data_IF_538960348267
#
_entry.id   IF_538960348267
#
_cell.length_a   1.000
_cell.length_b   1.000
_cell.length_c   1.000
_cell.angle_alpha   90.00
_cell.angle_beta   90.00
_cell.angle_gamma   90.00
#
_symmetry.space_group_name_H-M   'P 1'
#
loop_
_entity.id
_entity.type
_entity.pdbx_description
1 polymer ?
#
# COMPACT_ATOMS: atom_id res chain seq x y z
N UNK A 1 1.02 14.24 -18.81
CA UNK A 1 2.17 13.46 -18.90
C UNK A 1 2.23 12.83 -17.60
N UNK A 2 2.84 11.28 -17.53
CA UNK A 2 3.89 10.55 -16.63
C UNK A 2 4.98 10.47 -16.71
N UNK A 3 5.77 10.68 -15.81
CA UNK A 3 7.26 10.51 -15.53
C UNK A 3 7.51 9.67 -14.50
N UNK A 4 8.63 8.85 -14.77
CA UNK A 4 9.67 7.93 -13.79
C UNK A 4 10.61 8.67 -13.12
N UNK A 5 11.05 9.69 -13.52
CA UNK A 5 11.94 10.70 -12.57
C UNK A 5 11.48 12.00 -12.72
N UNK A 6 11.70 12.62 -11.04
CA UNK A 6 11.19 14.10 -11.25
C UNK A 6 12.81 14.59 -10.34
N UNK A 7 13.22 16.51 -10.53
CA UNK A 7 14.04 16.77 -9.67
C UNK A 7 13.71 17.05 -8.45
N UNK A 8 14.27 16.98 -6.90
CA UNK A 8 13.96 17.32 -6.42
C UNK A 8 14.53 18.58 -6.31
N UNK A 9 14.64 19.45 -5.40
CA UNK A 9 15.42 21.06 -5.28
C UNK A 9 14.60 21.17 -3.91
N UNK A 10 15.61 21.62 -3.11
CA UNK A 10 15.92 22.83 -2.08
C UNK A 10 17.04 24.04 -1.90
N UNK A 11 16.62 24.41 -0.84
CA UNK A 11 17.85 25.35 -0.88
C UNK A 11 19.67 25.07 -1.04
N UNK A 12 19.82 23.69 -1.18
CA UNK A 12 21.13 23.34 -1.07
C UNK A 12 21.34 22.10 -1.58
N UNK A 13 20.14 21.27 -2.21
CA UNK A 13 20.55 20.38 -3.23
C UNK A 13 19.43 20.23 -4.72
N UNK A 14 20.23 19.93 -5.62
CA UNK A 14 19.08 19.92 -7.09
C UNK A 14 19.97 18.11 -7.17
N UNK A 15 18.54 17.56 -6.92
CA UNK A 15 19.05 15.87 -7.32
C UNK A 15 18.04 15.10 -8.43
N UNK A 16 17.94 14.66 -9.36
CA UNK A 16 17.12 13.85 -10.36
C UNK A 16 17.07 12.64 -9.55
N UNK A 17 15.74 12.27 -9.40
CA UNK A 17 15.01 11.26 -8.36
C UNK A 17 13.84 10.00 -9.05
N UNK A 18 13.83 8.72 -8.96
CA UNK A 18 13.48 7.80 -10.22
C UNK A 18 11.90 7.40 -8.76
N UNK A 19 11.36 7.07 -9.25
CA UNK A 19 9.78 7.14 -8.27
C UNK A 19 10.61 5.63 -7.54
N UNK A 20 10.95 4.90 -7.40
CA UNK A 20 11.51 4.15 -6.36
C UNK A 20 12.84 4.04 -5.67
N UNK A 21 13.10 5.31 -5.61
CA UNK A 21 14.19 5.96 -5.09
C UNK A 21 13.44 7.08 -3.64
N UNK A 22 12.58 7.92 -4.05
CA UNK A 22 11.92 8.50 -3.64
C UNK A 22 10.87 7.81 -2.49
N UNK A 23 10.26 6.36 -2.92
CA UNK A 23 9.88 5.71 -1.96
C UNK A 23 10.28 5.28 -1.31
N UNK A 24 11.56 5.18 -1.23
CA UNK A 24 12.38 4.06 -0.13
C UNK A 24 13.07 5.13 0.31
N UNK A 25 13.29 6.87 0.11
CA UNK A 25 13.87 7.54 1.10
C UNK A 25 13.29 7.75 2.40
N UNK A 26 14.05 8.15 3.48
CA UNK A 26 13.63 8.18 5.15
C UNK A 26 12.66 9.06 5.32
N UNK A 27 13.29 10.97 4.26
CA UNK A 27 12.12 11.78 4.19
C UNK A 27 11.48 12.19 2.92
N UNK A 28 11.06 10.94 2.61
CA UNK A 28 9.84 10.54 1.70
C UNK A 28 9.17 12.01 1.44
N UNK A 29 7.99 12.16 3.04
CA UNK A 29 7.28 13.10 3.10
C UNK A 29 7.75 14.42 2.83
N UNK A 30 9.03 15.07 3.24
CA UNK A 30 9.33 16.39 2.88
C UNK A 30 9.74 16.23 1.32
N UNK A 31 10.57 15.44 0.43
CA UNK A 31 10.95 15.28 -0.51
C UNK A 31 10.04 15.53 -1.80
N UNK A 32 8.81 14.58 -1.15
CA UNK A 32 7.45 14.53 -2.41
C UNK A 32 6.76 15.95 -2.14
N UNK A 33 6.69 16.90 -1.47
CA UNK A 33 6.47 18.36 -1.74
C UNK A 33 7.46 19.21 -2.46
N UNK A 34 8.23 18.41 -2.95
CA UNK A 34 9.35 19.57 -3.67
C UNK A 34 10.11 18.93 -4.79
N UNK A 35 8.89 18.44 -5.51
CA UNK A 35 9.18 17.34 -7.08
C UNK A 35 9.16 18.92 -8.34
N UNK A 36 10.01 18.45 -8.84
CA UNK A 36 9.81 19.35 -10.06
C UNK A 36 10.32 18.53 -11.01
N UNK A 37 9.85 19.20 -12.78
CA UNK A 37 9.83 18.92 -13.78
C UNK A 37 11.12 18.64 -14.35
N UNK A 38 11.45 17.18 -14.76
CA UNK A 38 13.03 17.20 -15.16
C UNK A 38 13.63 18.41 -16.57
N UNK A 39 12.72 19.01 -17.08
CA UNK A 39 12.57 19.81 -18.45
C UNK A 39 13.60 21.09 -17.54
N UNK A 40 14.20 21.10 -18.47
CA UNK A 40 15.43 22.62 -18.84
C UNK A 40 14.60 23.91 -18.21
N UNK A 41 15.06 24.63 -17.12
CA UNK A 41 14.12 25.95 -16.56
C UNK A 41 12.88 25.49 -16.42
N UNK A 42 12.12 24.40 -16.12
CA UNK A 42 10.94 24.00 -15.61
C UNK A 42 10.42 24.27 -14.61
N UNK A 43 10.04 25.17 -13.68
CA UNK A 43 9.53 25.05 -12.51
C UNK A 43 8.25 24.92 -12.20
N UNK A 44 7.76 23.57 -13.04
CA UNK A 44 6.38 23.09 -12.80
C UNK A 44 6.75 21.92 -11.82
N UNK A 45 5.82 21.94 -10.52
CA UNK A 45 5.37 21.32 -9.49
C UNK A 45 5.12 19.80 -10.11
N UNK A 46 5.88 19.09 -9.55
CA UNK A 46 5.37 17.27 -9.97
C UNK A 46 4.64 16.58 -8.82
N UNK A 47 3.90 15.59 -8.75
CA UNK A 47 3.32 14.99 -7.42
C UNK A 47 3.15 13.43 -7.80
N UNK A 48 3.40 13.01 -6.82
CA UNK A 48 3.65 11.52 -7.10
C UNK A 48 2.16 10.82 -6.99
N UNK A 49 1.95 9.64 -8.21
CA UNK A 49 0.47 9.41 -8.20
C UNK A 49 0.62 7.96 -7.93
N UNK A 50 0.07 7.55 -6.88
CA UNK A 50 0.20 5.87 -6.39
C UNK A 50 -1.16 5.26 -6.61
N UNK A 51 -1.10 4.33 -7.62
CA UNK A 51 -2.16 3.15 -7.68
C UNK A 51 -2.06 2.02 -7.02
N UNK A 52 -2.95 1.70 -6.82
CA UNK A 52 -3.49 0.35 -6.00
C UNK A 52 -2.68 -0.79 -6.13
N UNK A 53 -2.64 -1.08 -7.58
CA UNK A 53 -1.98 -2.01 -8.38
C UNK A 53 -0.13 -2.07 -8.43
N UNK A 54 0.26 -1.19 -7.64
CA UNK A 54 1.83 -0.74 -7.51
C UNK A 54 2.16 -0.25 -8.27
N UNK A 55 1.95 0.43 -9.26
CA UNK A 55 2.67 1.69 -10.00
C UNK A 55 2.57 2.86 -10.07
N UNK A 56 3.55 3.44 -9.72
CA UNK A 56 3.91 4.25 -9.08
C UNK A 56 4.26 5.71 -10.41
N UNK A 57 3.89 6.48 -10.15
CA UNK A 57 4.37 7.62 -11.42
C UNK A 57 4.55 9.18 -11.04
N UNK A 58 5.04 9.88 -11.28
CA UNK A 58 4.99 11.60 -11.01
C UNK A 58 4.15 12.09 -12.49
N UNK A 59 3.50 13.10 -12.19
CA UNK A 59 2.07 13.92 -12.95
C UNK A 59 2.59 15.13 -12.40
N UNK A 60 2.47 16.01 -13.66
CA UNK A 60 1.93 17.60 -12.89
C UNK A 60 1.10 17.88 -12.24
N UNK A 61 1.50 18.53 -11.36
CA UNK A 61 0.59 19.31 -9.80
C UNK A 61 -0.26 19.99 -10.49
N UNK A 62 -2.10 19.96 -10.45
CA UNK A 62 -3.01 21.18 -10.56
C UNK A 62 -2.65 22.51 -10.40
N UNK A 63 -2.68 23.12 -11.21
CA UNK A 63 -2.08 24.42 -11.42
C UNK A 63 -0.82 25.21 -11.11
N UNK A 64 0.35 23.83 -11.53
CA UNK A 64 1.32 24.43 -12.19
C UNK A 64 1.58 23.82 -13.30
N UNK A 65 1.91 24.78 -14.44
CA UNK A 65 2.20 24.98 -16.03
C UNK A 65 3.39 24.55 -16.04
N UNK A 66 3.44 23.60 -17.45
CA UNK A 66 5.37 23.97 -17.69
C UNK A 66 5.18 25.00 -18.55
N UNK A 67 6.49 25.55 -18.29
CA UNK A 67 7.34 26.44 -18.94
C UNK A 67 6.53 26.30 -20.50
N UNK A 68 6.65 27.64 -21.12
CA UNK A 68 6.29 27.40 -22.49
C UNK A 68 7.71 26.63 -23.73
N UNK A 69 8.90 26.63 -23.18
CA UNK A 69 10.08 25.88 -23.85
C UNK A 69 9.88 24.51 -23.18
N UNK A 70 9.52 24.47 -21.99
CA UNK A 70 9.50 22.75 -21.86
C UNK A 70 9.36 21.94 -22.48
N UNK A 71 10.27 20.49 -23.16
CA UNK A 71 9.72 19.76 -24.19
C UNK A 71 8.92 19.03 -23.16
N UNK A 72 8.40 19.01 -22.24
CA UNK A 72 7.13 18.06 -21.68
C UNK A 72 5.93 18.78 -21.81
N UNK A 73 5.69 19.87 -22.13
CA UNK A 73 4.56 20.97 -22.66
C UNK A 73 3.19 20.56 -23.47
N UNK A 74 2.59 19.90 -22.88
CA UNK A 74 1.05 19.38 -23.46
C UNK A 74 0.50 20.62 -23.72
N UNK A 75 0.63 20.79 -25.54
CA UNK A 75 -0.22 21.31 -26.23
C UNK A 75 -1.91 20.90 -25.58
N UNK A 76 -2.44 21.97 -25.78
CA UNK A 76 -4.20 22.14 -25.72
C UNK A 76 -5.21 21.13 -26.03
N UNK A 77 -4.74 19.81 -25.11
CA UNK A 77 -5.44 18.66 -25.56
C UNK A 77 -6.63 18.76 -24.38
N UNK A 78 -7.59 19.32 -24.58
CA UNK A 78 -8.38 18.78 -23.02
C UNK A 78 -8.92 17.71 -23.65
N UNK A 79 -9.08 17.00 -22.22
CA UNK A 79 -8.96 15.35 -22.08
C UNK A 79 -10.75 15.22 -22.31
N UNK A 80 -11.74 14.33 -22.71
CA UNK A 80 -12.93 13.78 -22.82
C UNK A 80 -12.86 12.99 -21.23
N UNK A 81 -13.43 13.58 -20.25
CA UNK A 81 -13.71 13.46 -18.55
C UNK A 81 -14.71 12.81 -19.03
N UNK A 82 -14.81 11.34 -18.82
CA UNK A 82 -15.98 10.45 -18.49
C UNK A 82 -16.19 10.54 -16.78
N UNK A 83 -17.06 10.96 -16.16
CA UNK A 83 -17.83 10.32 -14.82
C UNK A 83 -17.75 9.28 -14.63
N UNK A 84 -17.38 8.75 -13.34
CA UNK A 84 -17.87 7.60 -13.04
C UNK A 84 -18.52 7.51 -11.32
N UNK A 85 -19.58 7.52 -11.69
CA UNK A 85 -20.69 7.04 -9.93
C UNK A 85 -20.31 5.97 -9.22
N UNK A 86 -20.15 5.80 -8.33
CA UNK A 86 -20.01 4.52 -7.45
C UNK A 86 -20.59 4.21 -6.50
N UNK A 87 -21.37 3.15 -7.17
CA UNK A 87 -22.58 2.13 -6.07
C UNK A 87 -21.40 1.54 -4.86
N UNK A 88 -21.89 1.98 -3.93
CA UNK A 88 -20.98 0.59 -2.32
C UNK A 88 -21.78 -0.63 -2.09
N UNK A 89 -20.93 -1.67 -2.52
CA UNK A 89 -21.42 -3.11 -1.79
C UNK A 89 -20.50 -3.40 -0.91
N UNK A 90 -21.23 -4.19 0.29
CA UNK A 90 -20.14 -5.09 1.09
C UNK A 90 -20.15 -6.26 0.59
N UNK A 91 -18.51 -6.37 0.74
CA UNK A 91 -18.08 -7.97 -0.17
C UNK A 91 -17.06 -8.53 0.64
N UNK A 92 -16.82 -10.05 0.81
CA UNK A 92 -15.67 -10.65 1.64
C UNK A 92 -14.81 -10.83 0.18
N UNK A 93 -13.43 -10.99 0.73
CA UNK A 93 -12.31 -11.37 0.05
C UNK A 93 -12.29 -13.02 -0.36
N UNK A 94 -11.69 -13.34 -1.48
CA UNK A 94 -11.42 -14.77 -1.85
C UNK A 94 -9.92 -14.89 -1.17
N UNK A 95 -9.96 -16.23 -0.98
CA UNK A 95 -8.17 -16.90 -0.20
C UNK A 95 -7.33 -16.46 -1.49
N UNK A 96 -7.30 -16.59 -2.72
CA UNK A 96 -7.17 -15.72 -3.77
C UNK A 96 -6.46 -14.61 -3.71
N UNK A 97 -7.26 -13.61 -3.32
CA UNK A 97 -7.68 -12.21 -3.50
C UNK A 97 -5.91 -11.85 -2.17
N UNK A 98 -6.58 -12.36 -0.93
CA UNK A 98 -5.88 -12.35 0.23
C UNK A 98 -4.45 -12.64 0.05
N UNK A 99 -4.18 -13.80 -0.23
CA UNK A 99 -2.84 -14.42 -1.40
C UNK A 99 -1.67 -13.22 -2.13
N UNK A 100 -2.84 -13.07 -2.87
CA UNK A 100 -1.76 -12.53 -4.02
C UNK A 100 -1.72 -11.26 -3.32
N UNK A 101 -2.19 -10.60 -2.55
CA UNK A 101 -2.11 -9.10 -1.52
C UNK A 101 -1.02 -9.00 -0.59
N UNK A 102 -0.88 -10.76 -0.10
CA UNK A 102 -0.09 -10.93 0.98
C UNK A 102 1.62 -11.65 -0.11
N UNK A 103 1.18 -12.06 -1.13
CA UNK A 103 2.72 -12.05 -2.04
C UNK A 103 3.00 -10.76 -2.32
N UNK A 104 2.06 -9.52 -2.53
CA UNK A 104 2.73 -7.99 -3.23
C UNK A 104 3.28 -7.70 -2.17
N UNK A 105 2.76 -7.47 -0.94
CA UNK A 105 3.57 -6.91 -0.24
C UNK A 105 4.62 -7.24 0.44
N UNK A 106 4.74 -8.70 0.48
CA UNK A 106 5.69 -8.87 1.07
C UNK A 106 7.31 -8.95 0.13
N UNK A 107 6.80 -8.80 -1.48
CA UNK A 107 7.25 -8.53 -2.65
C UNK A 107 7.97 -6.85 -2.65
N UNK A 108 7.17 -6.20 -1.88
CA UNK A 108 7.25 -4.59 -1.50
C UNK A 108 8.38 -4.48 -0.72
N UNK A 109 8.13 -5.11 0.20
CA UNK A 109 9.24 -5.46 1.36
C UNK A 109 10.71 -5.77 0.71
N UNK A 110 10.71 -6.96 0.45
CA UNK A 110 11.84 -7.30 -0.46
C UNK A 110 12.52 -6.59 -1.32
N UNK A 111 11.62 -5.65 -2.19
CA UNK A 111 12.08 -4.76 -2.87
C UNK A 111 12.67 -3.57 -2.12
N UNK A 112 12.16 -3.07 -1.25
CA UNK A 112 12.73 -2.43 -0.42
C UNK A 112 14.16 -2.56 0.47
N UNK A 113 14.42 -3.42 1.14
CA UNK A 113 15.36 -4.14 1.99
C UNK A 113 16.60 -4.78 0.75
N UNK A 114 15.56 -5.18 -0.19
CA UNK A 114 16.83 -5.33 -1.23
C UNK A 114 16.66 -5.01 -2.63
N UNK A 115 16.45 -3.60 -2.77
CA UNK A 115 16.67 -3.00 -4.04
C UNK A 115 17.52 -3.46 -5.18
N UNK A 116 16.66 -3.38 -6.11
CA UNK A 116 17.49 -4.31 -7.26
C UNK A 116 17.76 -2.50 -8.02
N UNK A 117 19.14 -2.38 -8.53
CA UNK A 117 19.26 -1.04 -9.25
C UNK A 117 18.27 -0.95 -10.45
N UNK A 118 17.66 0.39 -10.62
CA UNK A 118 16.92 0.23 -11.57
C UNK A 118 17.41 0.48 -12.76
N UNK A 119 17.40 -0.39 -13.91
CA UNK A 119 17.36 -0.33 -14.91
C UNK A 119 16.92 1.37 -15.60
N UNK A 120 17.83 2.54 -15.44
CA UNK A 120 17.94 3.47 -16.18
C UNK A 120 16.67 3.31 -17.60
N UNK A 121 15.43 3.19 -17.58
CA UNK A 121 14.74 3.37 -19.27
C UNK A 121 15.02 4.85 -19.68
N UNK A 122 15.25 5.23 -20.81
CA UNK A 122 15.28 5.97 -21.57
C UNK A 122 13.70 5.78 -22.06
N UNK A 123 12.85 6.89 -21.45
CA UNK A 123 11.43 6.94 -21.50
C UNK A 123 11.74 7.94 -23.14
N UNK A 124 11.10 7.16 -24.05
CA UNK A 124 11.23 8.04 -25.31
C UNK A 124 9.28 8.08 -25.06
N UNK A 125 8.99 9.64 -25.10
CA UNK A 125 7.49 9.66 -24.84
C UNK A 125 6.78 8.77 -26.54
N UNK A 126 5.48 7.81 -25.58
CA UNK A 126 5.11 7.08 -26.56
C UNK A 126 3.63 7.91 -26.15
N UNK A 127 3.46 9.01 -27.13
CA UNK A 127 2.39 9.47 -27.55
C UNK A 127 1.24 8.78 -28.02
N UNK A 128 0.38 8.13 -27.33
CA UNK A 128 -0.70 7.34 -27.70
C UNK A 128 -1.83 8.44 -27.86
N UNK A 129 -2.52 8.92 -29.17
CA UNK A 129 -3.61 10.02 -29.40
C UNK A 129 -4.58 9.53 -28.53
N UNK A 130 -4.66 10.63 -28.12
CA UNK A 130 -6.18 10.64 -26.76
C UNK A 130 -7.27 11.65 -27.55
N UNK A 131 -8.20 10.95 -27.20
CA UNK A 131 -9.35 10.99 -28.18
C UNK A 131 -9.67 12.19 -27.60
N UNK A 132 -9.79 13.25 -29.09
CA UNK A 132 -10.53 14.58 -28.69
C UNK A 132 -11.85 14.30 -28.81
N UNK A 133 -12.39 15.45 -27.71
CA UNK A 133 -14.26 15.76 -28.33
C UNK A 133 -14.83 16.30 -29.57
N UNK A 134 -15.39 15.71 -30.30
CA UNK A 134 -16.06 16.52 -30.75
C UNK A 134 -17.19 17.66 -30.75
N UNK A 135 -17.74 18.41 -31.24
CA UNK A 135 -18.29 20.11 -30.44
C UNK A 135 -20.07 18.79 -30.31
N UNK A 136 -20.74 18.66 -29.29
CA UNK A 136 -21.39 18.04 -28.54
C UNK A 136 -21.83 16.60 -28.69
N UNK A 137 -20.70 15.97 -28.02
CA UNK A 137 -20.63 14.72 -27.49
C UNK A 137 -20.84 14.82 -25.87
N UNK A 138 -21.84 14.32 -25.42
CA UNK A 138 -22.39 14.15 -23.65
C UNK A 138 -21.39 13.30 -23.12
N UNK A 139 -21.39 13.90 -21.82
CA UNK A 139 -20.52 13.32 -21.10
C UNK A 139 -20.82 11.36 -20.65
N UNK A 140 -19.72 10.77 -20.99
CA UNK A 140 -20.17 9.66 -20.69
C UNK A 140 -20.49 9.18 -18.98
N UNK A 141 -20.99 8.99 -18.33
CA UNK A 141 -21.46 8.71 -17.31
C UNK A 141 -21.07 7.09 -16.89
N UNK A 142 -20.13 6.70 -16.04
CA UNK A 142 -19.80 4.88 -16.03
C UNK A 142 -20.46 4.70 -14.64
N UNK A 143 -21.01 3.43 -14.60
CA UNK A 143 -21.39 3.33 -12.97
C UNK A 143 -20.24 2.01 -12.69
N UNK A 144 -19.60 2.57 -11.40
CA UNK A 144 -18.54 1.60 -10.85
C UNK A 144 -18.96 1.08 -9.59
N UNK A 145 -18.68 0.15 -9.08
CA UNK A 145 -18.95 -0.93 -7.47
C UNK A 145 -17.41 -0.26 -6.96
N UNK A 146 -17.98 0.16 -5.45
CA UNK A 146 -16.83 0.35 -4.46
C UNK A 146 -17.02 -0.90 -3.36
N UNK A 147 -16.41 -1.87 -3.49
CA UNK A 147 -16.56 -2.86 -2.61
C UNK A 147 -15.84 -2.29 -0.94
N UNK A 148 -16.63 -2.51 0.15
CA UNK A 148 -16.38 -2.49 1.28
C UNK A 148 -15.78 -3.53 1.95
N UNK A 149 -15.08 -3.52 2.53
CA UNK A 149 -14.74 -5.13 2.93
C UNK A 149 -15.40 -5.34 4.33
N UNK A 150 -16.19 -6.86 4.13
CA UNK A 150 -16.62 -7.61 5.57
C UNK A 150 -16.74 -8.65 5.22
N UNK A 151 -15.79 -9.68 6.33
CA UNK A 151 -15.28 -10.67 5.95
C UNK A 151 -16.86 -11.58 6.06
N UNK A 152 -17.94 -11.59 6.57
CA UNK A 152 -19.01 -12.32 6.84
C UNK A 152 -19.95 -12.20 5.48
N UNK A 153 -19.98 -11.02 4.39
CA UNK A 153 -20.55 -10.98 3.22
C UNK A 153 -20.47 -11.88 2.22
N UNK A 154 -20.64 -11.36 1.35
CA UNK A 154 -20.99 -12.79 0.12
C UNK A 154 -19.69 -12.40 -0.92
N UNK A 155 -18.94 -12.93 -1.76
CA UNK A 155 -18.05 -12.46 -2.86
C UNK A 155 -18.73 -11.55 -3.78
N UNK A 156 -18.45 -10.47 -4.31
CA UNK A 156 -19.52 -10.07 -5.53
C UNK A 156 -18.72 -10.26 -6.71
N UNK A 157 -19.33 -11.13 -7.33
CA UNK A 157 -19.28 -11.48 -8.43
C UNK A 157 -20.32 -10.36 -9.80
N UNK A 158 -19.55 -9.65 -10.66
CA UNK A 158 -20.27 -9.79 -12.11
C UNK A 158 -19.74 -9.86 -13.09
N UNK A 159 -20.99 -9.90 -13.99
CA UNK A 159 -20.79 -10.75 -15.24
C UNK A 159 -19.63 -9.12 -16.43
N UNK A 160 -18.85 -9.81 -16.84
CA UNK A 160 -18.19 -8.95 -17.85
C UNK A 160 -19.06 -8.79 -19.49
N UNK A 161 -18.92 -7.69 -20.45
CA UNK A 161 -19.06 -7.72 -21.71
C UNK A 161 -18.82 -8.88 -22.58
N UNK A 162 -18.06 -10.03 -21.87
CA UNK A 162 -17.21 -10.75 -22.53
C UNK A 162 -18.55 -12.46 -21.93
N UNK A 163 -19.09 -11.91 -21.18
CA UNK A 163 -19.60 -13.33 -20.71
C UNK A 163 -19.17 -13.83 -19.46
N UNK A 164 -17.77 -13.52 -19.01
CA UNK A 164 -16.64 -14.23 -17.88
C UNK A 164 -17.16 -13.47 -16.77
N UNK A 165 -17.07 -13.89 -15.95
CA UNK A 165 -17.45 -13.65 -14.50
C UNK A 165 -16.17 -13.16 -14.16
N UNK A 166 -16.63 -11.73 -13.27
CA UNK A 166 -15.28 -11.07 -12.42
C UNK A 166 -15.51 -11.21 -11.29
N UNK A 167 -14.94 -11.22 -10.34
CA UNK A 167 -14.54 -10.92 -9.18
C UNK A 167 -14.42 -9.60 -8.49
N UNK A 168 -14.87 -9.12 -7.78
CA UNK A 168 -14.89 -7.81 -7.21
C UNK A 168 -14.49 -7.55 -5.75
N UNK A 169 -13.10 -7.14 -5.65
CA UNK A 169 -12.66 -7.19 -3.85
C UNK A 169 -12.09 -5.78 -4.03
N UNK A 170 -12.39 -5.71 -2.09
CA UNK A 170 -11.92 -4.71 -1.30
C UNK A 170 -10.26 -3.92 -2.23
N UNK A 171 -10.24 -3.12 -2.05
CA UNK A 171 -8.60 -2.27 -2.42
C UNK A 171 -7.77 -1.80 -1.36
N UNK A 172 -6.64 -2.37 -1.30
CA UNK A 172 -5.80 -2.39 0.06
C UNK A 172 -4.23 -1.60 -0.88
N UNK A 173 -4.46 -0.43 -0.39
CA UNK A 173 -2.97 0.73 -0.89
C UNK A 173 -1.77 -0.05 -0.24
N UNK A 174 -0.77 0.00 -1.06
CA UNK A 174 0.24 -0.08 -0.31
C UNK A 174 1.07 0.91 -0.14
N UNK A 175 1.41 0.94 1.09
CA UNK A 175 2.21 1.84 1.88
C UNK A 175 2.99 1.93 3.09
N UNK A 176 4.09 2.06 2.72
CA UNK A 176 5.21 1.60 3.90
C UNK A 176 4.66 2.93 5.32
N UNK A 177 5.35 2.24 6.54
CA UNK A 177 5.07 3.78 7.33
C UNK A 177 5.13 4.62 7.41
N UNK A 178 6.82 5.18 6.74
CA UNK A 178 7.22 6.22 6.38
C UNK A 178 6.55 7.15 5.33
N UNK A 179 5.47 6.60 4.28
CA UNK A 179 4.61 6.86 3.46
C UNK A 179 3.06 7.39 4.38
N UNK A 180 2.76 6.78 4.89
CA UNK A 180 1.65 6.99 5.68
C UNK A 180 1.13 8.50 5.92
N UNK A 181 0.08 9.00 5.68
CA UNK A 181 -0.25 10.08 5.83
C UNK A 181 -1.25 10.58 6.37
N UNK A 182 -2.00 11.78 6.30
CA UNK A 182 -3.25 12.39 6.82
C UNK A 182 -4.52 11.39 5.94
N UNK A 183 -4.22 11.86 4.38
CA UNK A 183 -4.35 11.04 3.29
C UNK A 183 -4.78 9.65 3.41
N UNK A 184 -4.45 9.14 4.09
CA UNK A 184 -4.74 7.49 4.07
C UNK A 184 -5.82 7.17 5.16
N UNK A 185 -6.13 8.38 5.89
CA UNK A 185 -7.56 7.95 7.10
C UNK A 185 -8.97 7.11 6.42
N UNK A 186 -8.94 5.98 7.64
CA UNK A 186 -10.27 5.82 6.81
C UNK A 186 -9.86 4.59 5.61
N UNK A 187 -8.81 4.56 5.27
CA UNK A 187 -8.48 3.23 4.09
C UNK A 187 -8.28 2.04 4.49
N UNK A 188 -7.98 0.82 3.62
CA UNK A 188 -7.42 -0.64 3.92
C UNK A 188 -6.21 -0.13 3.31
N UNK A 189 -5.08 -0.42 4.09
CA UNK A 189 -3.84 -0.26 3.76
C UNK A 189 -3.26 -1.80 3.52
N UNK A 190 -2.07 -1.78 3.08
CA UNK A 190 -1.28 -3.04 3.42
C UNK A 190 -0.05 -2.45 3.17
N UNK A 191 0.91 -3.04 4.61
CA UNK A 191 2.09 -2.29 4.71
C UNK A 191 3.23 -3.26 5.78
N UNK A 192 4.76 -2.95 6.06
CA UNK A 192 5.46 -4.28 6.66
C UNK A 192 6.09 -3.28 8.13
N UNK A 193 6.51 -4.01 9.05
CA UNK A 193 7.15 -3.32 10.39
C UNK A 193 8.28 -4.77 10.82
N UNK A 194 8.47 -4.22 11.60
CA UNK A 194 9.50 -5.28 12.12
C UNK A 194 8.59 -5.18 13.54
N UNK A 195 8.08 -6.20 13.91
CA UNK A 195 7.74 -6.36 15.49
C UNK A 195 8.84 -6.78 16.41
N UNK A 196 8.38 -5.52 17.55
CA UNK A 196 9.19 -5.26 18.77
C UNK A 196 8.57 -5.49 19.93
N UNK A 197 7.30 -5.80 19.87
CA UNK A 197 6.72 -6.34 21.40
C UNK A 197 5.03 -6.95 21.37
N UNK A 198 4.80 -7.95 21.30
CA UNK A 198 2.98 -8.21 21.51
C UNK A 198 2.57 -7.53 23.20
N UNK A 199 1.72 -7.36 23.43
CA UNK A 199 1.05 -6.43 24.30
C UNK A 199 -0.34 -7.31 24.75
N UNK A 200 -0.96 -8.63 25.36
CA UNK A 200 -2.09 -8.93 25.73
C UNK A 200 -3.16 -7.73 26.85
N UNK A 201 -4.10 -7.87 26.49
CA UNK A 201 -4.92 -6.88 27.69
C UNK A 201 -5.17 -8.28 28.91
N UNK A 202 -5.76 -7.83 29.82
CA UNK A 202 -5.59 -9.28 30.51
C UNK A 202 -7.38 -9.42 30.66
N UNK A 203 -8.43 -8.35 30.37
CA UNK A 203 -9.71 -8.58 30.20
C UNK A 203 -10.95 -8.86 29.04
N UNK A 204 -9.87 -8.79 27.88
CA UNK A 204 -10.60 -8.65 26.13
C UNK A 204 -9.64 -9.37 25.53
N UNK A 205 -10.57 -9.99 24.17
CA UNK A 205 -9.80 -10.53 23.35
C UNK A 205 -9.26 -9.55 22.58
N UNK A 206 -8.11 -8.77 22.99
CA UNK A 206 -7.54 -7.69 22.23
C UNK A 206 -6.41 -7.73 22.61
N UNK A 207 -5.28 -7.34 21.48
CA UNK A 207 -4.34 -7.72 21.75
C UNK A 207 -2.94 -6.18 20.80
N UNK A 208 -2.13 -5.65 21.45
CA UNK A 208 -1.24 -4.66 20.52
C UNK A 208 -0.23 -5.24 20.08
N UNK A 209 0.05 -4.94 18.95
CA UNK A 209 1.62 -5.38 18.60
C UNK A 209 2.70 -4.19 17.98
N UNK A 210 3.20 -3.17 18.59
CA UNK A 210 4.41 -2.62 18.91
C UNK A 210 4.95 -2.78 17.60
N UNK A 211 5.24 -2.18 16.75
CA UNK A 211 6.32 -1.97 15.29
C UNK A 211 6.72 -1.07 15.23
N UNK A 212 8.09 -1.17 14.57
CA UNK A 212 8.43 -0.15 13.57
C UNK A 212 9.42 -0.55 12.35
N UNK A 213 9.24 0.97 11.81
CA UNK A 213 9.89 0.68 10.57
C UNK A 213 10.71 2.02 10.23
N UNK A 214 12.08 1.73 9.86
CA UNK A 214 12.86 3.05 9.76
C UNK A 214 13.34 3.78 12.07
N UNK A 215 12.63 4.54 11.53
CA UNK A 215 12.61 5.59 12.15
C UNK A 215 11.07 6.00 12.79
N UNK A 216 10.12 5.46 11.96
CA UNK A 216 8.23 5.76 12.37
C UNK A 216 7.94 4.03 13.11
N UNK A 217 7.49 4.42 14.56
CA UNK A 217 6.70 3.44 15.68
C UNK A 217 5.57 3.55 15.19
N UNK A 218 4.56 2.09 14.87
CA UNK A 218 3.17 2.10 15.10
C UNK A 218 2.84 0.88 15.85
N UNK A 219 1.73 1.14 15.90
CA UNK A 219 0.72 -0.09 16.60
C UNK A 219 -0.02 -0.77 15.54
N UNK A 220 -0.20 -2.07 15.57
CA UNK A 220 -0.91 -2.90 14.97
C UNK A 220 -1.84 -3.52 16.14
N UNK A 221 -3.10 -2.84 16.25
CA UNK A 221 -4.24 -3.58 16.92
C UNK A 221 -5.16 -4.28 16.15
N UNK A 222 -5.24 -5.71 17.11
CA UNK A 222 -5.97 -7.15 16.92
C UNK A 222 -7.60 -7.03 17.83
N UNK A 223 -8.49 -6.63 17.04
CA UNK A 223 -9.99 -6.32 18.20
C UNK A 223 -10.16 -7.54 18.53
N UNK A 224 -11.26 -7.82 19.37
CA UNK A 224 -11.99 -9.18 19.45
C UNK A 224 -12.20 -9.77 18.17
N UNK A 225 -12.70 -8.64 17.23
CA UNK A 225 -12.98 -9.50 15.82
C UNK A 225 -12.11 -10.58 14.90
N UNK A 226 -11.07 -9.93 15.41
CA UNK A 226 -9.42 -10.80 14.76
C UNK A 226 -9.75 -12.31 15.36
N UNK A 227 -10.08 -12.46 17.06
CA UNK A 227 -10.05 -13.89 17.59
C UNK A 227 -11.48 -14.45 16.91
N UNK A 228 -12.65 -13.88 16.88
CA UNK A 228 -13.83 -14.20 16.68
C UNK A 228 -14.52 -14.47 15.25
N UNK A 229 -13.61 -13.84 14.19
CA UNK A 229 -14.02 -14.37 12.37
C UNK A 229 -14.59 -15.35 12.18
N UNK A 230 -15.35 -15.32 11.15
CA UNK A 230 -16.31 -16.26 10.73
C UNK A 230 -15.02 -17.54 9.65
N UNK A 231 -14.00 -16.75 9.02
CA UNK A 231 -12.97 -17.58 8.73
C UNK A 231 -11.80 -18.31 8.98
N UNK A 232 -11.40 -17.64 10.59
CA UNK A 232 -10.25 -18.21 11.28
C UNK A 232 -10.62 -19.71 11.07
N UNK A 233 -9.48 -20.55 10.94
CA UNK A 233 -9.49 -21.75 11.04
C UNK A 233 -8.94 -21.85 12.73
N UNK A 234 -8.60 -21.21 13.41
CA UNK A 234 -7.87 -21.74 14.63
C UNK A 234 -8.88 -20.76 15.73
N UNK A 235 -8.57 -21.41 16.95
CA UNK A 235 -9.97 -20.99 17.71
C UNK A 235 -8.83 -19.88 18.56
N UNK A 236 -9.97 -18.90 19.06
CA UNK A 236 -9.31 -18.06 20.29
C UNK A 236 -7.78 -18.07 20.91
N UNK A 237 -8.16 -19.24 21.84
CA UNK A 237 -6.83 -19.69 22.06
C UNK A 237 -5.67 -19.95 21.81
N UNK A 238 -5.69 -20.98 20.62
CA UNK A 238 -4.56 -21.14 20.01
C UNK A 238 -4.02 -19.41 19.22
N UNK A 239 -4.70 -19.15 18.72
CA UNK A 239 -4.37 -17.78 18.12
C UNK A 239 -3.65 -16.70 19.02
N UNK A 240 -4.27 -16.84 20.78
CA UNK A 240 -3.28 -15.62 21.27
C UNK A 240 -2.08 -16.80 22.14
N UNK A 241 -1.74 -18.04 21.86
CA UNK A 241 -0.63 -19.00 22.05
C UNK A 241 0.09 -18.49 21.16
N UNK A 242 -0.14 -18.73 20.15
CA UNK A 242 0.42 -18.41 18.95
C UNK A 242 1.42 -16.88 19.12
N UNK A 243 0.48 -16.11 19.01
CA UNK A 243 0.88 -14.86 19.35
C UNK A 243 1.87 -14.46 21.01
N UNK A 244 1.87 -15.33 21.87
CA UNK A 244 2.65 -15.38 23.05
C UNK A 244 3.63 -16.26 22.87
N UNK A 245 4.07 -17.33 21.49
CA UNK A 245 4.88 -17.71 21.26
C UNK A 245 6.13 -16.73 20.27
N UNK A 246 5.13 -16.21 19.29
CA UNK A 246 6.15 -14.49 18.81
C UNK A 246 6.55 -13.97 19.13
N UNK A 247 5.78 -13.48 20.68
CA UNK A 247 6.63 -12.92 21.53
C UNK A 247 7.68 -12.84 22.62
N UNK A 248 7.59 -14.55 22.74
CA UNK A 248 8.58 -14.88 23.43
C UNK A 248 10.21 -14.96 22.39
N UNK A 249 10.12 -15.39 21.12
CA UNK A 249 11.27 -15.27 20.55
C UNK A 249 11.29 -13.80 20.36
N UNK A 250 10.78 -12.84 19.78
CA UNK A 250 11.55 -11.74 19.74
C UNK A 250 11.97 -11.15 20.78
N UNK A 251 11.14 -11.13 21.90
CA UNK A 251 12.17 -11.14 23.30
C UNK A 251 13.14 -11.89 23.39
N UNK A 252 13.78 -12.75 23.66
CA UNK A 252 14.84 -13.56 23.81
C UNK A 252 16.25 -13.22 22.88
N UNK A 253 15.42 -13.10 21.15
CA UNK A 253 16.54 -13.49 19.94
C UNK A 253 16.13 -12.18 19.52
N UNK A 254 17.87 -12.07 19.15
CA UNK A 254 18.09 -10.55 18.51
C UNK A 254 18.24 -10.76 17.15
N UNK A 255 16.69 -11.19 16.66
CA UNK A 255 16.45 -11.27 15.13
C UNK A 255 15.00 -10.47 14.91
N UNK A 256 15.15 -9.76 13.51
CA UNK A 256 14.19 -9.19 13.26
C UNK A 256 13.05 -9.73 12.48
N UNK A 257 11.95 -10.11 12.98
CA UNK A 257 11.05 -10.63 12.32
C UNK A 257 10.27 -9.30 12.17
N UNK A 258 9.72 -9.33 10.21
CA UNK A 258 8.56 -8.46 9.81
C UNK A 258 7.51 -8.89 9.88
N UNK A 259 6.58 -8.28 10.36
CA UNK A 259 5.03 -8.53 9.78
C UNK A 259 4.56 -7.75 8.76
N UNK A 260 4.10 -8.69 7.46
CA UNK A 260 3.74 -7.68 6.21
C UNK A 260 2.47 -8.32 6.46
N UNK A 261 1.54 -7.27 6.36
CA UNK A 261 -0.17 -7.15 6.80
C UNK A 261 -1.19 -6.50 5.88
N UNK A 262 -2.13 -6.40 5.90
CA UNK A 262 -3.41 -6.55 5.51
C UNK A 262 -4.49 -5.68 6.87
N UNK A 263 -4.25 -4.32 6.62
CA UNK A 263 -5.01 -3.61 7.81
C UNK A 263 -5.86 -2.63 7.36
N UNK A 264 -6.71 -1.80 8.34
CA UNK A 264 -7.52 -0.45 8.34
C UNK A 264 -6.96 0.64 9.30
N UNK A 265 -6.99 1.62 8.56
CA UNK A 265 -6.54 2.80 9.73
C UNK A 265 -7.72 3.80 9.70
N UNK A 266 -8.05 4.08 11.18
CA UNK A 266 -9.02 5.38 11.15
C UNK A 266 -8.51 6.17 11.09
N UNK A 267 -8.72 7.44 11.49
CA UNK A 267 -7.97 8.76 11.89
C UNK A 267 -6.16 8.50 11.86
N UNK A 268 -5.74 9.27 11.02
CA UNK A 268 -4.28 8.82 11.45
C UNK A 268 -3.67 9.68 12.41
N UNK A 269 -3.24 9.68 13.12
CA UNK A 269 -2.29 10.59 14.07
C UNK A 269 -0.87 10.28 13.88
N UNK A 270 0.05 10.68 13.27
CA UNK A 270 1.23 10.65 12.77
C UNK A 270 2.57 10.54 14.15
N UNK A 271 2.32 10.66 15.42
CA UNK A 271 2.74 10.76 16.17
C UNK A 271 2.44 9.49 16.97
N UNK A 272 1.43 9.02 16.90
CA UNK A 272 0.76 7.36 17.08
C UNK A 272 0.20 7.21 16.54
N UNK A 273 0.71 6.10 14.85
CA UNK A 273 0.14 5.69 14.23
C UNK A 273 -0.13 4.05 14.62
N UNK A 274 -1.69 3.72 14.54
CA UNK A 274 -2.05 3.19 14.91
C UNK A 274 -3.53 2.08 14.06
N UNK A 275 -2.92 1.12 13.83
CA UNK A 275 -3.75 0.48 12.64
C UNK A 275 -4.16 -1.18 12.63
N UNK A 276 -5.51 -1.21 12.12
CA UNK A 276 -6.00 -2.16 12.76
C UNK A 276 -6.16 -3.54 11.75
N UNK A 277 -5.89 -4.62 12.10
CA UNK A 277 -5.93 -5.80 11.84
C UNK A 277 -7.20 -6.78 11.95
N UNK A 278 -8.01 -7.22 11.47
CA UNK A 278 -9.13 -7.80 11.84
C UNK A 278 -9.37 -9.28 11.49
N UNK A 279 -8.33 -9.85 10.72
CA UNK A 279 -8.01 -11.12 10.58
C UNK A 279 -6.51 -11.65 10.53
N UNK A 280 -6.26 -13.21 11.04
CA UNK A 280 -5.34 -13.67 10.73
C UNK A 280 -4.60 -13.59 10.01
N UNK A 281 -5.39 -14.19 8.82
CA UNK A 281 -5.10 -14.67 7.65
C UNK A 281 -4.63 -13.12 6.73
N UNK A 282 -4.53 -12.10 7.18
CA UNK A 282 -3.91 -11.17 6.21
C UNK A 282 -2.54 -10.66 7.03
N UNK A 283 -2.22 -11.66 7.74
CA UNK A 283 -0.76 -11.12 8.48
C UNK A 283 0.14 -12.46 7.65
N UNK A 284 1.16 -11.71 7.24
CA UNK A 284 2.27 -12.70 6.67
C UNK A 284 3.47 -11.85 7.23
N UNK A 285 4.76 -13.47 7.55
CA UNK A 285 6.26 -13.00 8.34
C UNK A 285 7.21 -12.87 7.21
N UNK A 286 8.25 -12.29 7.39
CA UNK A 286 9.76 -12.29 6.45
C UNK A 286 10.80 -11.67 7.75
N UNK A 287 11.91 -12.51 7.68
CA UNK A 287 12.75 -12.35 8.24
C UNK A 287 14.44 -11.66 7.58
N UNK A 288 14.71 -10.65 7.92
CA UNK A 288 15.60 -9.98 7.17
C UNK A 288 16.81 -10.83 6.27
N UNK A 289 16.95 -11.89 6.36
CA UNK A 289 17.59 -13.03 5.38
C UNK A 289 16.51 -13.88 4.42
N UNK A 290 15.44 -13.07 4.11
CA UNK A 290 14.31 -13.57 2.95
C UNK A 290 13.93 -14.54 2.98
N UNK A 291 13.76 -15.23 4.47
CA UNK A 291 12.12 -16.52 4.87
C UNK A 291 11.30 -15.90 5.11
N UNK A 292 9.98 -16.79 4.12
CA UNK A 292 8.67 -16.08 4.55
C UNK A 292 8.31 -17.21 4.82
N UNK A 293 6.92 -16.69 5.66
CA UNK A 293 6.13 -17.48 6.58
C UNK A 293 4.70 -17.05 5.81
N UNK A 294 4.07 -17.55 5.04
CA UNK A 294 2.71 -17.11 4.92
C UNK A 294 1.28 -17.35 5.76
N UNK A 295 1.91 -17.27 7.36
CA UNK A 295 0.81 -17.73 8.11
C UNK A 295 1.18 -17.54 9.43
N UNK A 296 1.01 -17.63 10.12
CA UNK A 296 0.96 -17.34 12.05
C UNK A 296 1.40 -18.88 12.09
N UNK A 297 0.66 -19.67 11.79
CA UNK A 297 0.95 -21.50 12.07
C UNK A 297 2.36 -21.64 11.93
N UNK A 298 2.87 -20.77 10.15
CA UNK A 298 3.67 -21.48 9.31
C UNK A 298 5.18 -20.73 10.21
N UNK A 299 4.79 -19.60 10.74
CA UNK A 299 5.78 -18.67 11.21
C UNK A 299 6.36 -19.40 13.18
N UNK A 300 5.07 -20.05 13.80
CA UNK A 300 5.07 -20.75 14.72
C UNK A 300 5.59 -21.78 14.60
N UNK A 301 5.20 -22.41 14.00
CA UNK A 301 6.37 -24.11 13.22
C UNK A 301 7.65 -23.65 13.60
N UNK A 302 8.16 -23.15 12.76
CA UNK A 302 9.45 -22.32 11.85
C UNK A 302 10.36 -22.44 13.26
N UNK A 303 9.71 -21.32 14.46
CA UNK A 303 10.07 -20.67 16.03
C UNK A 303 10.58 -21.98 16.66
N UNK A 304 9.41 -22.95 16.96
CA UNK A 304 9.32 -23.96 17.98
C UNK A 304 10.39 -25.28 17.50
N UNK A 305 10.68 -25.36 15.72
CA UNK A 305 11.41 -26.23 15.33
C UNK A 305 12.68 -26.15 15.35
N UNK A 306 13.19 -24.51 16.17
CA UNK A 306 14.65 -23.64 15.14
C UNK A 306 14.77 -23.89 13.93
N UNK A 307 13.97 -23.51 12.81
CA UNK A 307 14.51 -23.77 11.58
C UNK A 307 14.40 -22.18 10.93
N UNK A 308 14.47 -20.87 12.17
CA UNK A 308 15.02 -19.52 12.38
C UNK A 308 15.73 -18.94 13.35
#
# INVERSE_FOLDING_TARGET
MKFSYAVYKDEETEIQMHVDELLRHPDYLKIKMNLYCPGEECNAKLSIIRLSNGTDYFRRHRGYNHSETCGYLELDQVPVKSITEYVTENGRMTDDGINRRKQDAMRTLDNYLNPQIPIKEEIKPKNKPRKVREPGEETEINIGTKVVYDPNAEIIEKDTKNGDKKILETRFYSRMPHQISIKDSNKNLKTSAVLDQIIFSESNLYVEIKASFENISLKFILPEAFFNNSRTRLMPDELLNYLKIINEYIQKENKDIFITTMCQSQEIDLKDLTLWIFEPEFMSFQTRNGQKFATLTSLVIAIQTKSI
#
